data_IF_079807269007
#
_entry.id   IF_079807269007
#
_cell.length_a   1.000
_cell.length_b   1.000
_cell.length_c   1.000
_cell.angle_alpha   90.00
_cell.angle_beta   90.00
_cell.angle_gamma   90.00
#
_symmetry.space_group_name_H-M   'P 1'
#
loop_
_entity.id
_entity.type
_entity.pdbx_description
1 polymer ?
#
# COMPACT_ATOMS: atom_id res chain seq x y z
N UNK A 1 5.07 9.95 -3.67
CA UNK A 1 5.13 10.77 -2.31
C UNK A 1 4.17 12.00 -2.28
N UNK A 2 3.60 13.05 -3.22
CA UNK A 2 3.21 13.98 -2.83
C UNK A 2 1.64 13.43 -2.46
N UNK A 3 1.25 12.58 -3.11
CA UNK A 3 -0.21 12.52 -3.06
C UNK A 3 -0.17 11.53 -0.99
N UNK A 4 0.72 11.19 -0.89
CA UNK A 4 0.62 10.43 0.65
C UNK A 4 1.34 11.93 1.96
N UNK A 5 1.64 12.29 1.26
CA UNK A 5 2.02 13.65 1.57
C UNK A 5 0.61 14.48 2.10
N UNK A 6 0.07 14.74 1.04
CA UNK A 6 -1.14 15.52 1.22
C UNK A 6 -2.23 14.76 2.02
N UNK A 7 -2.21 13.40 1.90
CA UNK A 7 -2.85 12.87 2.87
C UNK A 7 -2.45 13.05 4.12
N UNK A 8 -1.26 12.88 4.47
CA UNK A 8 -0.83 12.80 5.95
C UNK A 8 -1.02 14.87 6.20
N UNK A 9 -1.11 15.81 5.82
CA UNK A 9 -1.67 16.94 5.88
C UNK A 9 -2.71 17.27 6.39
N UNK A 10 -3.68 16.52 5.30
CA UNK A 10 -5.35 16.40 5.28
C UNK A 10 -5.60 15.94 6.67
N UNK A 11 -4.96 14.73 7.36
CA UNK A 11 -5.74 13.95 8.00
C UNK A 11 -4.61 14.37 9.61
N UNK A 12 -4.07 15.72 9.51
CA UNK A 12 -2.97 16.17 10.57
C UNK A 12 -2.25 15.27 11.35
N UNK A 13 -2.13 14.20 10.17
CA UNK A 13 -0.75 13.30 10.85
C UNK A 13 0.66 13.76 10.93
N UNK A 14 0.82 15.15 10.38
CA UNK A 14 2.08 15.83 10.51
C UNK A 14 1.89 17.30 10.37
N UNK A 15 2.38 17.97 10.99
CA UNK A 15 1.89 19.58 11.48
C UNK A 15 3.91 20.11 10.78
N UNK A 16 3.57 21.40 10.05
CA UNK A 16 4.07 22.26 9.81
C UNK A 16 5.10 22.90 10.72
N UNK A 17 6.44 22.09 11.15
CA UNK A 17 7.37 23.55 11.96
C UNK A 17 8.37 24.19 10.84
N UNK A 18 7.91 25.76 10.36
CA UNK A 18 8.86 26.55 10.08
C UNK A 18 8.69 26.40 8.52
N UNK A 19 9.55 26.51 7.45
CA UNK A 19 9.30 26.07 6.28
C UNK A 19 9.73 24.88 5.30
N UNK A 20 10.50 24.18 6.41
CA UNK A 20 11.52 23.32 6.05
C UNK A 20 11.42 22.13 6.74
N UNK A 21 10.47 22.31 8.23
CA UNK A 21 10.64 21.18 8.92
C UNK A 21 9.01 20.46 9.01
N UNK A 22 8.51 19.17 8.96
CA UNK A 22 7.54 18.66 9.49
C UNK A 22 7.95 17.76 11.10
N UNK A 23 6.61 17.67 11.74
CA UNK A 23 6.38 16.76 12.88
C UNK A 23 5.46 15.65 12.42
N UNK A 24 5.50 14.88 13.51
CA UNK A 24 4.71 13.78 13.54
C UNK A 24 3.86 14.32 14.30
N UNK A 25 2.63 14.57 14.47
CA UNK A 25 1.50 14.67 15.77
C UNK A 25 0.97 13.46 16.07
N UNK A 26 0.57 13.45 17.43
CA UNK A 26 0.07 12.14 18.21
C UNK A 26 -0.72 10.99 17.84
N UNK A 27 -1.56 12.47 16.67
CA UNK A 27 -2.70 11.25 15.49
C UNK A 27 -1.58 10.83 14.70
N UNK A 28 -0.65 11.14 14.07
CA UNK A 28 0.31 10.95 13.02
C UNK A 28 1.45 9.60 14.04
N UNK A 29 1.61 9.67 15.06
CA UNK A 29 2.65 8.50 15.74
C UNK A 29 1.40 7.46 15.72
N UNK A 30 0.24 7.64 16.33
CA UNK A 30 -0.96 6.25 16.94
C UNK A 30 -0.75 5.81 15.02
N UNK A 31 -1.01 6.86 14.09
CA UNK A 31 -0.98 6.19 12.56
C UNK A 31 -0.01 4.86 11.91
N UNK A 32 1.39 5.98 12.55
CA UNK A 32 2.38 5.09 12.14
C UNK A 32 2.76 3.71 13.09
N UNK A 33 2.06 3.43 14.35
CA UNK A 33 2.37 2.27 15.36
C UNK A 33 1.10 1.01 14.46
N UNK A 34 0.14 1.79 13.74
CA UNK A 34 -0.87 0.96 13.27
C UNK A 34 -0.35 -0.50 12.53
N UNK A 35 -0.90 -1.68 12.53
CA UNK A 35 -0.34 -2.80 11.78
C UNK A 35 -0.91 -2.08 10.36
N UNK A 36 0.74 -2.47 9.24
CA UNK A 36 0.29 -1.84 7.73
C UNK A 36 -1.06 -2.06 7.13
N UNK A 37 -1.26 -2.63 6.95
CA UNK A 37 -2.71 -3.23 6.26
C UNK A 37 -3.91 -2.22 6.87
N UNK A 38 -3.60 -1.78 8.21
CA UNK A 38 -4.98 -0.40 8.78
C UNK A 38 -4.40 0.82 7.81
N UNK A 39 -3.42 1.08 7.89
CA UNK A 39 -2.41 2.19 7.23
C UNK A 39 -2.53 2.65 6.21
N UNK A 40 -2.32 0.49 5.22
CA UNK A 40 -2.60 0.92 3.77
C UNK A 40 -4.61 0.90 3.70
N UNK A 41 -5.26 0.09 4.47
CA UNK A 41 -6.41 0.66 4.10
C UNK A 41 -7.31 1.87 4.73
N UNK A 42 -6.47 2.86 5.26
CA UNK A 42 -6.83 4.30 5.65
C UNK A 42 -6.32 5.19 3.93
N UNK A 43 -5.50 4.72 3.89
CA UNK A 43 -4.71 5.32 2.50
C UNK A 43 -5.65 5.40 1.14
N UNK A 44 -6.34 3.57 1.10
CA UNK A 44 -7.16 3.22 0.12
C UNK A 44 -8.57 3.89 -0.12
N UNK A 45 -8.62 3.72 0.91
CA UNK A 45 -10.11 4.73 1.44
C UNK A 45 -9.89 6.38 1.10
N UNK A 46 -9.14 7.06 0.99
CA UNK A 46 -8.69 8.44 1.38
C UNK A 46 -8.29 8.79 -0.70
N UNK A 47 -7.55 7.85 -1.17
CA UNK A 47 -7.68 7.71 -2.94
C UNK A 47 -8.59 7.43 -3.20
N UNK A 48 -9.55 6.67 -2.67
CA UNK A 48 -10.77 6.32 -3.95
C UNK A 48 -11.81 7.65 -3.82
N UNK A 49 -11.78 8.31 -2.78
CA UNK A 49 -12.00 10.01 -2.86
C UNK A 49 -11.13 11.25 -3.15
N UNK A 50 -10.08 10.95 -3.98
CA UNK A 50 -8.72 11.77 -4.37
C UNK A 50 -9.34 12.44 -5.82
N UNK A 51 -9.11 13.30 -5.36
CA UNK A 51 -10.08 14.39 -6.71
C UNK A 51 -8.68 15.15 -7.07
N UNK A 52 -7.55 14.57 -6.88
CA UNK A 52 -6.41 15.49 -7.89
C UNK A 52 -6.02 14.78 -9.15
N UNK A 53 -6.49 13.86 -9.28
CA UNK A 53 -6.23 13.56 -11.07
C UNK A 53 -7.42 13.83 -11.87
N UNK A 54 -6.81 13.83 -12.76
CA UNK A 54 -7.85 14.67 -14.17
C UNK A 54 -9.05 13.73 -14.33
N UNK A 55 -9.87 14.37 -14.55
CA UNK A 55 -11.09 13.65 -14.60
C UNK A 55 -12.53 14.58 -14.13
N UNK A 56 -13.61 13.83 -14.15
CA UNK A 56 -14.84 14.37 -13.53
C UNK A 56 -15.05 13.59 -11.97
N UNK A 57 -15.00 14.66 -11.26
CA UNK A 57 -14.88 14.03 -9.39
C UNK A 57 -15.78 13.23 -9.07
N UNK A 58 -17.07 13.32 -9.74
CA UNK A 58 -18.44 12.85 -9.55
C UNK A 58 -18.35 11.40 -10.23
N UNK A 59 -17.82 11.23 -11.08
CA UNK A 59 -18.17 9.84 -11.55
C UNK A 59 -16.47 9.04 -11.04
N UNK A 60 -15.89 9.40 -10.66
CA UNK A 60 -14.65 8.92 -10.36
C UNK A 60 -14.61 8.04 -9.32
N UNK A 61 -15.25 8.35 -7.92
CA UNK A 61 -15.05 7.80 -6.76
C UNK A 61 -16.29 6.66 -6.84
N UNK A 62 -17.48 6.55 -8.25
CA UNK A 62 -18.45 5.74 -7.84
C UNK A 62 -17.50 4.46 -8.92
N UNK A 63 -16.95 5.16 -9.92
CA UNK A 63 -15.93 3.97 -11.09
C UNK A 63 -14.98 2.84 -10.27
N UNK A 64 -14.39 4.06 -8.76
CA UNK A 64 -13.30 3.42 -8.42
C UNK A 64 -13.53 2.47 -7.55
N UNK A 65 -15.05 2.38 -7.16
CA UNK A 65 -15.68 1.06 -6.04
C UNK A 65 -16.06 0.46 -6.85
N UNK A 66 -16.79 0.63 -8.13
CA UNK A 66 -17.24 -0.65 -9.01
C UNK A 66 -15.94 -1.14 -9.22
N UNK A 67 -14.85 -0.68 -9.43
CA UNK A 67 -13.57 -1.38 -10.23
C UNK A 67 -12.89 -2.16 -8.65
N UNK A 68 -13.14 -1.72 -7.46
CA UNK A 68 -12.36 -2.38 -6.76
C UNK A 68 -13.76 -3.04 -5.95
N UNK A 69 -15.07 -3.45 -5.94
CA UNK A 69 -15.98 -4.49 -6.62
C UNK A 69 -15.32 -5.68 -7.13
N UNK A 70 -14.86 -5.40 -8.77
CA UNK A 70 -14.40 -6.49 -9.93
C UNK A 70 -12.91 -6.38 -9.30
N UNK A 71 -11.92 -6.19 -8.68
CA UNK A 71 -10.91 -6.48 -8.31
C UNK A 71 -11.19 -7.25 -7.52
N UNK A 72 -11.67 -7.34 -6.41
CA UNK A 72 -11.81 -7.97 -5.52
C UNK A 72 -12.51 -9.83 -5.88
N UNK A 73 -12.91 -9.55 -6.93
CA UNK A 73 -13.59 -10.84 -7.53
C UNK A 73 -12.63 -11.71 -8.00
N UNK A 74 -11.85 -10.67 -8.91
CA UNK A 74 -9.99 -11.29 -9.59
C UNK A 74 -9.43 -12.53 -8.98
N UNK A 75 -8.83 -13.07 -9.85
CA UNK A 75 -8.03 -14.23 -9.23
C UNK A 75 -6.67 -13.61 -8.61
N UNK A 76 -6.75 -14.12 -7.40
CA UNK A 76 -5.38 -13.19 -6.83
C UNK A 76 -4.03 -14.16 -7.63
N UNK A 77 -3.48 -13.02 -7.74
CA UNK A 77 -1.75 -13.57 -8.24
C UNK A 77 -2.25 -14.10 -9.71
N UNK A 78 -3.15 -14.18 -10.14
CA UNK A 78 -3.72 -14.18 -11.65
C UNK A 78 -3.31 -13.01 -12.47
N UNK A 79 -2.42 -12.71 -13.40
CA UNK A 79 -2.35 -11.84 -14.87
C UNK A 79 -3.32 -11.95 -15.39
N UNK A 80 -3.89 -10.82 -15.81
CA UNK A 80 -4.83 -10.30 -16.61
C UNK A 80 -4.21 -8.97 -17.40
N UNK A 81 -4.63 -8.47 -18.47
CA UNK A 81 -4.70 -7.41 -19.44
C UNK A 81 -4.97 -6.46 -18.67
N UNK A 82 -4.09 -5.53 -18.43
CA UNK A 82 -4.42 -4.32 -17.75
C UNK A 82 -5.47 -3.36 -17.91
N UNK A 83 -6.01 -3.85 -18.96
CA UNK A 83 -7.01 -2.77 -19.68
C UNK A 83 -8.23 -3.53 -19.25
N UNK A 84 -8.58 -4.67 -19.18
CA UNK A 84 -9.53 -5.62 -18.80
C UNK A 84 -10.42 -5.21 -17.53
N UNK A 85 -10.02 -5.31 -16.59
CA UNK A 85 -10.94 -4.79 -14.99
C UNK A 85 -11.73 -3.15 -15.31
N UNK A 86 -10.47 -2.19 -15.90
CA UNK A 86 -10.77 -0.73 -16.33
C UNK A 86 -11.85 -0.75 -16.83
N UNK A 87 -12.36 -1.85 -17.99
CA UNK A 87 -13.29 -1.45 -19.37
C UNK A 87 -14.58 -2.03 -18.62
N UNK A 88 -14.26 -3.21 -17.98
CA UNK A 88 -15.66 -3.90 -17.27
C UNK A 88 -16.26 -3.02 -16.50
N UNK A 89 -15.37 -2.44 -15.91
CA UNK A 89 -15.57 -1.18 -14.54
C UNK A 89 -16.34 0.02 -14.98
N UNK A 90 -15.98 0.52 -16.37
CA UNK A 90 -16.80 1.59 -16.93
C UNK A 90 -17.98 1.31 -17.53
N UNK A 91 -18.22 -0.25 -18.20
CA UNK A 91 -19.34 -0.80 -18.55
C UNK A 91 -20.40 -1.26 -17.43
N UNK A 92 -19.80 -1.88 -15.95
CA UNK A 92 -21.15 -1.85 -15.23
C UNK A 92 -21.10 -0.77 -14.80
N UNK A 93 -20.65 0.42 -14.52
CA UNK A 93 -21.02 1.60 -14.24
C UNK A 93 -22.15 2.37 -14.89
N UNK A 94 -21.86 2.37 -16.09
CA UNK A 94 -22.53 3.17 -17.34
C UNK A 94 -24.06 2.32 -17.40
N UNK A 95 -23.83 1.06 -17.12
CA UNK A 95 -24.99 0.52 -17.08
C UNK A 95 -26.05 0.73 -15.59
N UNK A 96 -25.00 1.04 -14.48
CA UNK A 96 -26.17 1.67 -13.22
C UNK A 96 -26.46 2.92 -13.61
N UNK A 97 -25.73 4.09 -13.97
CA UNK A 97 -26.14 5.01 -14.12
C UNK A 97 -27.43 5.37 -15.25
N UNK A 98 -27.10 4.28 -16.53
CA UNK A 98 -28.32 4.19 -17.06
C UNK A 98 -29.68 3.73 -16.48
N UNK A 99 -29.76 2.48 -15.61
CA UNK A 99 -30.37 2.24 -15.14
C UNK A 99 -31.41 3.37 -13.84
N UNK A 100 -30.43 3.92 -13.00
CA UNK A 100 -30.82 5.03 -12.52
C UNK A 100 -31.38 6.38 -13.08
N UNK A 101 -30.94 6.43 -14.09
CA UNK A 101 -31.92 7.55 -14.77
C UNK A 101 -32.73 7.37 -15.43
N UNK A 102 -33.28 6.07 -15.88
CA UNK A 102 -34.52 5.26 -16.12
C UNK A 102 -35.12 5.21 -14.73
N UNK A 103 -35.06 5.39 -14.01
CA UNK A 103 -36.04 4.85 -12.98
C UNK A 103 -36.17 6.51 -12.47
N UNK A 104 -35.38 7.57 -12.35
CA UNK A 104 -35.61 9.18 -11.93
C UNK A 104 -36.40 9.79 -13.07
N UNK A 105 -36.33 9.21 -14.62
CA UNK A 105 -37.28 9.56 -15.32
C UNK A 105 -39.08 9.11 -15.61
N UNK A 106 -38.87 7.52 -15.00
CA UNK A 106 -40.58 7.22 -14.54
C UNK A 106 -40.57 7.67 -13.43
N UNK A 107 -40.22 8.01 -12.55
CA UNK A 107 -40.45 8.52 -11.17
C UNK A 107 -40.98 10.35 -11.62
N UNK A 108 -40.26 11.20 -12.07
CA UNK A 108 -40.52 12.53 -12.43
C UNK A 108 -41.25 12.78 -13.70
N UNK A 109 -41.34 11.79 -14.47
CA UNK A 109 -41.83 12.38 -15.95
C UNK A 109 -41.75 13.14 -16.56
N UNK A 110 -40.79 14.31 -16.18
CA UNK A 110 -40.57 15.55 -17.18
C UNK A 110 -39.00 16.30 -16.47
N UNK A 111 -38.56 15.52 -15.76
CA UNK A 111 -37.22 16.04 -15.27
C UNK A 111 -35.99 15.51 -16.17
N UNK A 112 -35.70 15.67 -17.12
CA UNK A 112 -34.90 14.89 -17.31
C UNK A 112 -34.12 14.02 -18.33
N UNK A 113 -33.15 14.68 -18.89
CA UNK A 113 -31.99 13.57 -19.35
C UNK A 113 -31.04 12.97 -18.42
N UNK A 114 -30.79 11.45 -19.10
CA UNK A 114 -30.02 10.90 -18.17
C UNK A 114 -28.49 11.52 -18.51
N UNK A 115 -28.18 11.63 -17.39
CA UNK A 115 -26.72 12.40 -16.91
C UNK A 115 -25.66 11.49 -17.84
N UNK A 116 -25.12 11.91 -18.61
CA UNK A 116 -23.66 11.63 -19.29
C UNK A 116 -22.73 12.28 -18.72
N UNK A 117 -21.50 11.37 -18.71
CA UNK A 117 -19.76 12.05 -18.62
C UNK A 117 -19.85 12.73 -19.39
N UNK A 118 -19.50 14.13 -18.84
CA UNK A 118 -18.64 14.98 -20.22
C UNK A 118 -17.30 14.76 -20.70
N UNK A 119 -17.00 13.30 -19.90
CA UNK A 119 -15.83 12.81 -20.15
C UNK A 119 -16.03 11.64 -21.40
N UNK A 120 -15.64 11.13 -22.44
CA UNK A 120 -16.10 10.02 -23.45
C UNK A 120 -15.61 9.00 -22.54
N UNK A 121 -16.35 7.69 -22.98
CA UNK A 121 -16.13 6.83 -22.31
C UNK A 121 -14.79 5.98 -22.40
N UNK A 122 -14.09 6.29 -23.24
CA UNK A 122 -12.17 5.95 -23.44
C UNK A 122 -11.69 6.33 -21.97
N UNK A 123 -11.84 7.95 -22.06
CA UNK A 123 -11.49 8.53 -21.48
C UNK A 123 -11.27 8.17 -19.37
N UNK A 124 -12.66 7.81 -19.24
CA UNK A 124 -13.17 6.88 -18.11
C UNK A 124 -12.39 5.99 -17.61
N UNK A 125 -12.08 4.46 -18.43
CA UNK A 125 -11.28 3.65 -18.20
C UNK A 125 -9.75 4.06 -18.25
N UNK A 126 -9.54 4.86 -19.00
CA UNK A 126 -8.04 5.26 -19.34
C UNK A 126 -7.62 6.32 -18.10
N UNK A 127 -8.43 6.72 -17.26
CA UNK A 127 -8.40 7.66 -16.18
C UNK A 127 -8.26 6.67 -14.87
N UNK A 128 -9.46 5.57 -14.89
CA UNK A 128 -9.38 4.55 -13.84
C UNK A 128 -8.03 3.63 -13.63
N UNK A 129 -7.61 3.68 -15.25
CA UNK A 129 -5.88 3.09 -15.00
C UNK A 129 -4.74 4.24 -14.56
N UNK A 130 -5.04 5.05 -15.33
CA UNK A 130 -4.14 6.11 -14.35
C UNK A 130 -4.45 6.25 -12.59
N UNK A 131 -5.19 6.04 -12.26
CA UNK A 131 -5.69 5.68 -10.50
C UNK A 131 -5.09 4.48 -10.77
N UNK A 132 -5.48 3.92 -11.03
CA UNK A 132 -4.64 2.19 -10.58
C UNK A 132 -2.87 2.10 -10.62
N UNK A 133 -2.66 2.97 -11.58
CA UNK A 133 -1.15 3.36 -11.58
C UNK A 133 -0.27 4.16 -10.45
N UNK A 134 -1.38 5.09 -10.65
CA UNK A 134 -0.47 5.94 -9.57
C UNK A 134 -1.26 6.42 -7.72
N UNK A 135 -2.11 4.81 -7.57
CA UNK A 135 -2.48 4.76 -6.62
C UNK A 135 -2.44 3.53 -5.72
N UNK A 136 -3.26 2.44 -6.63
CA UNK A 136 -2.94 0.99 -6.00
C UNK A 136 -1.87 0.57 -6.24
N UNK A 137 -1.32 0.53 -7.47
CA UNK A 137 0.62 -0.20 -7.37
C UNK A 137 1.35 0.55 -6.56
N UNK A 138 1.55 1.83 -5.90
CA UNK A 138 2.20 2.34 -4.84
C UNK A 138 1.86 2.17 -3.75
N UNK A 139 0.84 1.30 -3.63
CA UNK A 139 -0.21 0.95 -2.32
C UNK A 139 0.41 -0.74 -1.74
N UNK A 140 1.09 -1.07 -3.02
CA UNK A 140 0.79 -2.27 -3.63
C UNK A 140 -0.39 -3.49 -3.51
N UNK A 141 -1.38 -2.83 -3.83
CA UNK A 141 -2.48 -3.55 -4.06
C UNK A 141 -2.86 -4.49 -5.44
N UNK A 142 -2.12 -3.99 -6.53
CA UNK A 142 -2.17 -4.46 -7.59
C UNK A 142 -0.19 -4.68 -7.75
N UNK A 143 0.17 -5.50 -8.62
CA UNK A 143 1.05 -5.69 -9.58
C UNK A 143 0.93 -4.92 -10.89
N UNK A 144 2.06 -4.52 -11.65
CA UNK A 144 1.81 -4.42 -12.83
C UNK A 144 3.14 -4.82 -13.68
N UNK A 145 2.72 -5.89 -14.83
CA UNK A 145 3.30 -6.20 -16.15
C UNK A 145 3.49 -5.07 -16.63
N UNK A 146 5.19 -4.96 -17.44
CA UNK A 146 5.64 -4.02 -18.42
C UNK A 146 6.17 -4.25 -19.29
N UNK A 147 6.11 -4.44 -20.61
CA UNK A 147 6.48 -5.20 -21.64
C UNK A 147 7.17 -3.69 -22.64
N UNK A 148 7.88 -3.59 -23.04
CA UNK A 148 8.40 -2.57 -23.56
C UNK A 148 8.25 -1.14 -23.40
N UNK A 149 8.21 -1.01 -22.16
CA UNK A 149 7.83 0.42 -21.11
C UNK A 149 6.36 0.39 -21.16
N UNK A 150 5.93 -0.24 -21.37
CA UNK A 150 4.19 0.01 -21.51
C UNK A 150 3.67 -1.44 -20.39
N UNK A 151 2.69 -0.67 -19.42
CA UNK A 151 1.88 -1.58 -18.69
C UNK A 151 1.17 -1.90 -19.61
N UNK A 152 0.78 -3.79 -19.54
CA UNK A 152 0.10 -4.73 -20.14
C UNK A 152 -0.89 -5.28 -19.29
N UNK A 153 0.26 -5.61 -18.58
CA UNK A 153 -0.87 -6.17 -17.93
C UNK A 153 -0.66 -6.01 -16.44
N UNK A 154 -2.10 -6.13 -15.33
CA UNK A 154 -2.30 -6.54 -13.72
C UNK A 154 -2.43 -7.52 -13.28
N UNK A 155 -2.21 -7.78 -11.57
CA UNK A 155 -2.79 -8.36 -10.98
C UNK A 155 -3.12 -8.13 -9.62
N UNK A 156 -3.83 -8.71 -9.13
CA UNK A 156 -4.15 -8.41 -7.59
C UNK A 156 -2.78 -9.13 -6.91
N UNK A 157 -2.44 -8.19 -5.62
CA UNK A 157 -1.43 -8.35 -5.34
C UNK A 157 -2.13 -9.74 -3.68
N UNK A 158 -1.18 -10.13 -3.20
CA UNK A 158 -1.38 -11.15 -1.81
C UNK A 158 -2.10 -9.89 -1.01
N UNK A 159 -1.49 -8.42 -0.81
CA UNK A 159 -1.78 -7.59 -0.35
C UNK A 159 -2.79 -7.32 -0.13
N UNK A 160 -3.45 -7.22 -1.69
CA UNK A 160 -4.44 -6.43 -2.56
C UNK A 160 -5.82 -7.18 -1.96
N UNK A 161 -5.52 -8.95 -2.11
CA UNK A 161 -6.32 -9.89 -1.82
C UNK A 161 -6.86 -9.75 -0.61
N UNK A 162 -6.10 -9.71 0.45
CA UNK A 162 -6.26 -9.69 2.19
C UNK A 162 -6.86 -8.17 2.15
N UNK A 163 -6.57 -7.28 1.81
CA UNK A 163 -6.74 -5.72 2.27
C UNK A 163 -8.51 -5.39 1.39
N UNK A 164 -8.69 -6.52 0.28
CA UNK A 164 -9.98 -6.06 -0.83
C UNK A 164 -10.98 -7.38 0.23
N UNK A 165 -10.62 -8.24 1.39
CA UNK A 165 -11.15 -9.76 1.66
C UNK A 165 -11.91 -10.38 0.25
N UNK A 166 -10.90 -10.58 -0.86
CA UNK A 166 -10.88 -11.49 -1.99
C UNK A 166 -11.05 -12.79 -1.47
N UNK A 167 -11.60 -13.45 -2.00
CA UNK A 167 -11.01 -14.99 -2.08
C UNK A 167 -10.25 -15.19 -2.34
N UNK A 168 -9.68 -16.24 -0.84
CA UNK A 168 -8.05 -16.92 -1.51
C UNK A 168 -8.18 -17.95 -2.20
N UNK A 169 -6.89 -17.11 -3.45
CA UNK A 169 -6.25 -18.00 -4.13
C UNK A 169 -5.93 -19.33 -3.92
N UNK A 170 -6.82 -20.78 -4.21
CA UNK A 170 -6.17 -22.00 -3.55
C UNK A 170 -5.11 -21.85 -3.45
N UNK A 171 -4.26 -22.16 -1.81
CA UNK A 171 -3.02 -22.32 -1.47
C UNK A 171 -1.77 -22.39 -2.39
N UNK A 172 -1.31 -21.50 -3.06
CA UNK A 172 -0.14 -21.21 -4.09
C UNK A 172 0.59 -20.98 -2.86
N UNK A 173 1.53 -22.23 -2.08
CA UNK A 173 2.93 -21.50 -1.03
C UNK A 173 3.38 -20.52 -1.12
N UNK A 174 3.23 -19.65 -0.57
CA UNK A 174 4.09 -18.23 -0.72
C UNK A 174 5.07 -18.19 0.14
N UNK A 175 6.19 -17.54 -1.20
CA UNK A 175 7.35 -17.42 -0.50
C UNK A 175 7.41 -16.83 0.66
N UNK A 176 7.98 -17.12 1.97
CA UNK A 176 8.49 -16.38 3.11
C UNK A 176 9.36 -15.23 2.97
N UNK A 177 9.73 -14.16 3.15
CA UNK A 177 10.40 -12.76 3.10
C UNK A 177 11.69 -13.96 4.10
N UNK A 178 12.76 -13.44 3.67
CA UNK A 178 13.65 -14.40 4.44
C UNK A 178 15.13 -13.20 4.77
N UNK A 179 16.20 -13.42 6.35
CA UNK A 179 16.94 -12.79 5.97
C UNK A 179 18.43 -12.96 6.00
N UNK A 180 19.50 -12.20 5.54
CA UNK A 180 20.49 -13.07 5.94
C UNK A 180 21.21 -11.72 6.99
N UNK A 181 21.86 -11.96 8.58
CA UNK A 181 21.99 -11.03 8.99
C UNK A 181 23.94 -11.14 8.74
N UNK A 182 24.13 -10.12 8.62
CA UNK A 182 25.96 -10.08 8.67
C UNK A 182 26.71 -9.75 9.68
N UNK A 183 27.96 -10.43 10.12
CA UNK A 183 28.86 -9.84 11.80
C UNK A 183 28.68 -8.48 11.52
N UNK A 184 28.73 -7.22 10.71
CA UNK A 184 29.16 -6.36 10.37
C UNK A 184 27.94 -5.19 10.77
N UNK A 185 26.71 -6.00 11.22
CA UNK A 185 25.43 -5.39 11.30
C UNK A 185 24.77 -5.22 10.13
N UNK A 186 25.16 -5.57 8.82
CA UNK A 186 23.86 -5.34 8.02
C UNK A 186 23.11 -6.32 7.72
N UNK A 187 21.96 -6.14 6.98
CA UNK A 187 20.49 -7.18 7.13
C UNK A 187 20.28 -7.18 5.63
N UNK A 188 20.49 -8.28 4.98
CA UNK A 188 20.19 -8.85 3.78
C UNK A 188 18.11 -8.87 3.58
N UNK A 189 17.31 -8.38 2.96
CA UNK A 189 16.34 -8.83 2.93
C UNK A 189 15.61 -9.08 1.70
N UNK A 190 15.49 -10.73 1.43
CA UNK A 190 15.08 -10.96 0.17
C UNK A 190 14.08 -11.22 0.27
N UNK A 191 12.92 -10.34 -0.63
CA UNK A 191 11.36 -10.01 -0.97
C UNK A 191 11.08 -11.95 -1.17
N UNK A 192 9.99 -11.39 0.06
CA UNK A 192 8.90 -12.73 -0.38
C UNK A 192 7.45 -12.37 -0.29
N UNK A 193 6.56 -12.55 -0.46
CA UNK A 193 5.08 -12.00 -0.78
C UNK A 193 4.77 -11.34 0.51
N UNK A 194 5.16 -11.17 1.87
CA UNK A 194 5.29 -10.89 2.73
C UNK A 194 6.03 -9.51 2.95
N UNK A 195 6.47 -9.22 1.80
CA UNK A 195 7.72 -8.24 2.13
C UNK A 195 7.66 -6.71 2.83
N UNK A 196 6.45 -6.19 2.23
CA UNK A 196 5.60 -5.13 2.85
C UNK A 196 5.93 -4.62 4.71
N UNK A 197 5.34 -5.59 4.82
CA UNK A 197 5.43 -6.01 6.43
C UNK A 197 6.73 -6.15 6.62
N UNK A 198 7.87 -6.97 6.45
CA UNK A 198 8.79 -7.28 6.63
C UNK A 198 9.89 -5.81 6.57
N UNK A 199 9.47 -4.87 5.85
CA UNK A 199 10.47 -4.05 5.86
C UNK A 199 9.83 -2.76 6.67
N UNK A 200 8.14 -2.63 6.48
CA UNK A 200 7.71 -1.87 7.55
C UNK A 200 7.97 -1.91 8.84
N UNK A 201 8.33 -2.70 9.73
CA UNK A 201 9.43 -3.64 10.69
C UNK A 201 10.52 -3.45 10.93
N UNK A 202 11.11 -3.62 9.63
CA UNK A 202 12.65 -3.42 10.09
C UNK A 202 13.03 -1.77 9.67
N UNK A 203 12.12 -1.23 9.30
CA UNK A 203 12.05 0.28 9.62
C UNK A 203 11.92 1.19 10.72
N UNK A 204 11.17 0.42 11.36
CA UNK A 204 11.54 0.81 13.47
C UNK A 204 12.37 0.69 13.67
N UNK A 205 13.34 0.23 13.74
CA UNK A 205 14.71 -0.47 14.37
C UNK A 205 15.60 -0.78 13.64
N UNK A 206 15.90 -0.56 12.48
CA UNK A 206 17.24 -0.69 11.77
C UNK A 206 17.07 0.33 9.87
N UNK A 207 18.15 0.99 10.20
CA UNK A 207 18.57 2.05 8.72
C UNK A 207 18.59 1.79 7.36
N UNK A 208 16.90 1.67 6.54
CA UNK A 208 17.33 0.67 5.07
C UNK A 208 18.26 1.78 4.22
N UNK A 209 19.48 1.58 3.81
CA UNK A 209 20.67 1.53 3.02
C UNK A 209 20.85 1.54 1.61
N UNK A 210 20.10 0.53 1.26
CA UNK A 210 19.39 0.53 -0.52
C UNK A 210 17.98 -0.57 -0.33
N UNK A 211 17.28 -0.15 -1.78
CA UNK A 211 15.99 -1.05 -1.72
C UNK A 211 16.16 -0.83 -3.55
N UNK A 212 16.29 -2.38 -3.84
CA UNK A 212 16.16 -2.45 -5.17
C UNK A 212 15.43 -4.64 -5.55
N UNK A 213 16.52 -4.86 -6.48
CA UNK A 213 15.91 -6.53 -5.69
C UNK A 213 16.27 -7.19 -4.70
N UNK A 214 16.67 -6.93 -3.75
CA UNK A 214 16.91 -7.35 -2.31
C UNK A 214 16.41 -5.87 -1.90
N UNK A 215 16.78 -5.52 -0.24
CA UNK A 215 16.64 -4.69 0.27
C UNK A 215 17.90 -4.82 1.27
N UNK A 216 18.89 -3.78 1.57
CA UNK A 216 19.53 -3.94 2.53
C UNK A 216 19.34 -2.61 3.58
N UNK A 217 19.57 -3.19 5.18
CA UNK A 217 19.49 -2.35 6.15
C UNK A 217 21.04 -2.47 7.01
N UNK A 218 21.16 -1.36 7.71
CA UNK A 218 21.77 -1.21 9.31
C UNK A 218 21.44 -1.23 10.55
N UNK A 219 21.90 -2.10 10.75
CA UNK A 219 21.34 -1.74 12.17
C UNK A 219 22.82 -1.24 13.10
N UNK A 220 21.80 -0.46 14.13
CA UNK A 220 23.09 0.56 14.94
C UNK A 220 22.53 0.87 16.48
N UNK A 221 23.44 0.99 17.30
CA UNK A 221 22.81 1.47 18.56
C UNK A 221 21.48 2.56 18.92
N UNK A 222 22.00 3.67 17.49
CA UNK A 222 20.35 4.69 17.38
C UNK A 222 19.37 4.44 17.30
N UNK A 223 19.61 3.23 15.93
CA UNK A 223 18.60 2.46 15.49
C UNK A 223 17.55 1.81 16.15
N UNK A 224 18.00 0.54 16.90
CA UNK A 224 17.73 -0.44 18.02
C UNK A 224 17.24 0.31 19.15
N UNK A 225 17.78 2.13 19.60
CA UNK A 225 17.18 2.75 20.31
C UNK A 225 15.72 3.23 20.35
N UNK A 226 15.84 3.64 18.64
CA UNK A 226 14.63 4.59 18.15
C UNK A 226 13.58 3.86 18.02
N UNK A 227 14.07 2.21 17.90
CA UNK A 227 12.57 1.11 17.79
C UNK A 227 12.39 0.90 19.20
N UNK A 228 13.19 1.30 20.57
CA UNK A 228 12.72 0.52 21.61
C UNK A 228 11.44 2.27 21.99
N UNK A 229 12.36 3.08 22.04
CA UNK A 229 11.41 3.97 22.00
C UNK A 229 10.08 4.30 21.26
N UNK A 230 10.20 3.34 20.30
CA UNK A 230 8.83 2.91 19.25
C UNK A 230 8.05 2.16 19.85
N UNK A 231 8.53 1.62 20.92
CA UNK A 231 7.48 0.90 21.90
C UNK A 231 8.03 -0.62 21.51
N UNK A 232 9.22 -1.26 20.98
CA UNK A 232 9.56 -2.80 20.66
C UNK A 232 10.38 -2.56 21.95
N UNK A 233 10.34 -3.86 22.39
CA UNK A 233 11.47 -4.75 23.42
C UNK A 233 12.54 -5.03 22.12
N UNK A 234 13.88 -5.14 22.84
CA UNK A 234 15.04 -5.85 22.57
C UNK A 234 14.63 -7.25 22.37
N UNK A 235 14.35 -8.23 23.27
CA UNK A 235 13.83 -9.18 22.65
C UNK A 235 13.11 -9.19 21.57
N UNK A 236 11.61 -8.51 21.32
CA UNK A 236 11.12 -8.90 20.30
C UNK A 236 12.16 -8.22 18.90
N UNK A 237 13.34 -7.58 18.44
CA UNK A 237 13.80 -7.13 17.60
C UNK A 237 14.84 -8.48 17.35
N UNK A 238 15.19 -9.08 18.50
CA UNK A 238 15.93 -10.24 17.51
C UNK A 238 15.34 -11.48 17.82
N UNK A 239 13.92 -11.52 18.07
CA UNK A 239 13.24 -12.41 17.45
C UNK A 239 12.88 -12.36 16.25
N UNK A 240 12.41 -11.61 15.93
CA UNK A 240 11.91 -11.09 14.55
C UNK A 240 13.65 -11.46 13.54
N UNK A 241 14.76 -11.12 13.81
CA UNK A 241 15.82 -11.65 13.06
C UNK A 241 15.88 -12.76 13.49
N UNK A 242 15.65 -13.71 13.96
CA UNK A 242 15.55 -15.35 14.19
C UNK A 242 14.99 -15.88 12.90
N UNK A 243 13.40 -15.40 13.72
CA UNK A 243 12.78 -16.37 12.72
C UNK A 243 12.27 -15.77 11.45
N UNK A 244 13.00 -15.18 10.95
CA UNK A 244 13.42 -14.55 9.35
C UNK A 244 14.66 -15.02 9.04
N UNK A 245 15.76 -15.34 9.83
CA UNK A 245 16.97 -15.74 9.43
C UNK A 245 17.17 -16.62 8.63
N UNK A 246 18.04 -17.24 7.30
CA UNK A 246 18.36 -18.13 6.74
C UNK A 246 19.45 -18.98 7.65
N UNK A 247 20.37 -18.31 8.35
CA UNK A 247 21.07 -19.11 8.98
C UNK A 247 21.20 -18.01 10.30
N UNK A 248 21.46 -19.06 11.10
CA UNK A 248 21.67 -18.38 12.69
C UNK A 248 22.19 -16.70 13.32
N UNK A 249 21.68 -15.78 13.41
CA UNK A 249 21.81 -14.56 13.66
C UNK A 249 23.30 -14.48 14.70
N UNK A 250 24.39 -13.94 14.00
CA UNK A 250 25.61 -13.77 14.50
C UNK A 250 25.71 -13.58 16.22
N UNK A 251 26.50 -14.19 16.76
CA UNK A 251 27.04 -14.21 18.14
C UNK A 251 26.95 -12.68 18.47
N UNK A 252 28.10 -12.14 17.92
CA UNK A 252 28.38 -10.55 18.14
C UNK A 252 26.87 -9.65 17.88
N UNK A 253 26.35 -9.86 17.04
CA UNK A 253 24.92 -9.18 16.85
C UNK A 253 24.28 -8.78 17.62
N UNK A 254 23.36 -10.06 17.95
CA UNK A 254 22.67 -10.78 19.06
C UNK A 254 23.15 -10.38 20.69
N UNK A 255 24.51 -9.96 20.74
CA UNK A 255 25.24 -9.57 22.02
C UNK A 255 25.09 -8.13 22.13
N UNK A 256 25.29 -7.50 21.11
CA UNK A 256 25.13 -5.51 21.02
C UNK A 256 23.74 -5.41 21.28
N UNK A 257 22.99 -6.05 20.24
CA UNK A 257 21.06 -5.35 20.47
C UNK A 257 21.04 -6.12 21.73
N UNK A 258 21.13 -6.48 22.46
CA UNK A 258 20.95 -7.55 24.11
C UNK A 258 21.77 -6.13 24.97
N UNK A 259 22.59 -5.58 24.59
CA UNK A 259 23.34 -4.90 25.77
C UNK A 259 22.78 -3.16 25.15
N UNK A 260 22.57 -2.69 24.09
CA UNK A 260 21.61 -1.60 23.05
C UNK A 260 20.48 -1.61 23.63
N UNK A 261 19.84 -2.84 24.06
CA UNK A 261 18.46 -2.77 24.59
C UNK A 261 18.68 -2.77 26.13
N UNK A 262 19.66 -2.43 27.09
CA UNK A 262 19.68 -2.46 27.96
C UNK A 262 20.15 -1.11 28.97
N UNK A 263 20.45 -0.55 27.59
CA UNK A 263 21.29 0.95 28.62
C UNK A 263 19.90 1.92 28.45
N UNK A 264 20.24 2.67 29.73
CA UNK A 264 19.14 3.48 29.83
C UNK A 264 19.37 5.02 28.91
N UNK A 265 18.10 5.34 28.95
CA UNK A 265 18.42 6.82 28.34
C UNK A 265 19.08 7.50 28.80
N UNK A 266 20.15 8.10 28.56
CA UNK A 266 20.65 9.67 28.65
C UNK A 266 19.96 10.96 28.39
#
# INVERSE_FOLDING_TARGET
LEAIFRFCLQRRLVDRRGERALRPTPAGQEFDRAPLAEQTRTLLAHFVEDRTLHGEPYHHTRLRRVFLRLLRRAEPMAWQDCSLLPFLARNAYLAQLEAAATEEYFAARFLGGAYTPSETLQQLAWNLLVWVKRRLFPLGIVDLGVHQGRVTALRLSRLGAELLDAEPAGKVGGTRSSVIVQPDFEVIVFPGDDVHDVLHLFDRFARRTKSDHVHQFRIDEASVRAGIADGLSGAQIIQVLADRARAPVPQNVRYSLEEWAQRPHA
#
